data_IF_591012400942
#
_entry.id   IF_591012400942
#
_cell.length_a   1.000
_cell.length_b   1.000
_cell.length_c   1.000
_cell.angle_alpha   90.00
_cell.angle_beta   90.00
_cell.angle_gamma   90.00
#
_symmetry.space_group_name_H-M   'P 1'
#
loop_
_entity.id
_entity.type
_entity.pdbx_description
1 polymer ?
#
# COMPACT_ATOMS: atom_id res chain seq x y z
N UNK A 1 -28.63 3.84 -5.27
CA UNK A 1 -27.48 3.92 -5.54
C UNK A 1 -27.30 2.39 -5.21
N UNK A 2 -26.91 1.59 -6.72
CA UNK A 2 -27.11 -0.33 -6.36
C UNK A 2 -26.08 -0.45 -5.34
N UNK A 3 -26.72 -1.48 -4.35
CA UNK A 3 -25.86 -1.89 -3.47
C UNK A 3 -25.06 -3.33 -4.36
N UNK A 4 -24.24 -2.72 -5.27
CA UNK A 4 -22.86 -3.92 -5.36
C UNK A 4 -22.29 -3.80 -4.65
N UNK A 5 -21.19 -4.98 -4.12
CA UNK A 5 -20.15 -5.39 -3.39
C UNK A 5 -18.56 -4.64 -4.55
N UNK A 6 -17.86 -4.28 -4.39
CA UNK A 6 -16.72 -4.37 -5.19
C UNK A 6 -16.36 -5.69 -5.54
N UNK A 7 -15.97 -5.79 -7.18
CA UNK A 7 -15.45 -7.05 -7.51
C UNK A 7 -13.97 -7.49 -7.18
N UNK A 8 -13.86 -8.71 -7.52
CA UNK A 8 -12.30 -8.80 -7.37
C UNK A 8 -11.47 -8.09 -7.96
N UNK A 9 -11.34 -8.01 -8.89
CA UNK A 9 -10.79 -6.87 -10.08
C UNK A 9 -10.70 -5.48 -9.61
N UNK A 10 -11.83 -4.99 -9.11
CA UNK A 10 -11.84 -3.44 -8.67
C UNK A 10 -10.78 -3.70 -7.18
N UNK A 11 -10.66 -4.55 -6.42
CA UNK A 11 -10.01 -5.00 -5.26
C UNK A 11 -8.66 -4.72 -5.56
N UNK A 12 -8.05 -5.66 -6.89
CA UNK A 12 -6.97 -5.48 -7.37
C UNK A 12 -6.49 -4.47 -7.72
N UNK A 13 -7.27 -3.88 -8.62
CA UNK A 13 -6.89 -2.24 -9.24
C UNK A 13 -6.59 -1.73 -8.08
N UNK A 14 -7.57 -1.32 -6.93
CA UNK A 14 -7.13 -0.36 -5.78
C UNK A 14 -5.47 -0.76 -5.59
N UNK A 15 -4.91 -2.04 -5.40
CA UNK A 15 -3.90 -2.44 -4.61
C UNK A 15 -2.84 -1.58 -5.40
N UNK A 16 -3.03 -1.89 -7.26
CA UNK A 16 -1.80 -1.56 -8.07
C UNK A 16 -1.59 0.29 -7.97
N UNK A 17 -3.08 1.05 -7.55
CA UNK A 17 -3.18 2.28 -6.99
C UNK A 17 -2.68 2.81 -6.31
N UNK A 18 -2.44 1.73 -5.28
CA UNK A 18 -1.89 1.99 -3.74
C UNK A 18 -0.35 1.73 -3.65
N UNK A 19 -0.03 0.87 -4.37
CA UNK A 19 1.57 0.86 -4.81
C UNK A 19 2.20 1.85 -5.84
N UNK A 20 1.24 2.20 -6.58
CA UNK A 20 1.48 3.44 -7.24
C UNK A 20 2.19 5.17 -6.53
N UNK A 21 1.16 5.00 -5.75
CA UNK A 21 1.14 5.98 -4.95
C UNK A 21 2.24 5.99 -3.79
N UNK A 22 2.50 4.91 -3.05
CA UNK A 22 3.76 4.71 -2.48
C UNK A 22 5.02 4.99 -2.81
N UNK A 23 4.71 4.49 -5.05
CA UNK A 23 6.15 4.80 -5.30
C UNK A 23 6.55 5.99 -6.08
N UNK A 24 5.29 6.88 -6.08
CA UNK A 24 5.25 8.53 -6.26
C UNK A 24 5.95 9.24 -4.63
N UNK A 25 5.04 8.57 -3.67
CA UNK A 25 5.31 9.16 -2.33
C UNK A 25 7.05 8.79 -2.21
N UNK A 26 7.31 7.88 -2.17
CA UNK A 26 8.82 7.67 -1.92
C UNK A 26 10.28 7.97 -2.77
N UNK A 27 9.14 8.23 -4.14
CA UNK A 27 10.41 8.78 -4.76
C UNK A 27 10.30 10.05 -4.78
N UNK A 28 9.45 10.75 -4.03
CA UNK A 28 9.36 12.32 -3.88
C UNK A 28 9.99 13.18 -2.53
N UNK A 29 10.05 12.10 -1.56
CA UNK A 29 10.55 12.01 -0.24
C UNK A 29 12.31 12.21 -0.40
N UNK A 30 12.53 11.28 -1.40
CA UNK A 30 14.06 11.12 -1.62
C UNK A 30 14.50 11.98 -2.18
N UNK A 31 13.70 12.73 -3.41
CA UNK A 31 14.13 13.89 -3.61
C UNK A 31 14.70 15.01 -2.74
N UNK A 32 13.16 15.24 -2.29
CA UNK A 32 13.05 16.29 -1.18
C UNK A 32 13.96 16.26 -0.05
N UNK A 33 14.48 15.19 0.64
CA UNK A 33 15.51 14.80 1.30
C UNK A 33 16.84 14.61 0.92
N UNK A 34 16.75 14.85 -0.54
CA UNK A 34 18.26 14.50 -1.18
C UNK A 34 19.69 14.76 -0.28
N UNK A 35 19.68 15.78 0.62
CA UNK A 35 20.92 15.65 1.42
C UNK A 35 21.26 15.04 2.85
N UNK A 36 19.78 14.19 3.39
CA UNK A 36 19.87 13.27 4.28
C UNK A 36 20.03 11.65 3.58
N UNK A 37 21.14 11.52 3.68
CA UNK A 37 22.03 10.31 2.73
C UNK A 37 21.25 9.32 3.67
N UNK A 38 21.05 8.95 4.42
CA UNK A 38 20.27 7.52 5.22
C UNK A 38 18.85 7.43 4.95
N UNK A 39 17.97 8.39 4.77
CA UNK A 39 16.87 8.82 4.66
C UNK A 39 16.27 8.75 3.43
N UNK A 40 17.33 9.41 2.74
CA UNK A 40 17.19 9.24 0.88
C UNK A 40 17.52 8.13 0.18
N UNK A 41 18.44 6.96 0.67
CA UNK A 41 18.59 5.92 0.69
C UNK A 41 17.80 4.84 1.16
N UNK A 42 16.75 4.66 2.36
CA UNK A 42 15.67 4.14 2.57
C UNK A 42 14.67 4.55 1.81
N UNK A 43 14.13 5.61 1.05
CA UNK A 43 12.87 5.92 0.71
C UNK A 43 13.27 5.91 -0.79
N UNK A 44 14.75 6.03 -1.27
CA UNK A 44 14.84 5.09 -2.65
C UNK A 44 14.49 3.94 -2.88
N UNK A 45 15.27 2.72 -1.47
CA UNK A 45 14.93 1.38 -1.79
C UNK A 45 13.33 1.22 -1.45
N UNK A 46 12.74 1.88 -0.53
CA UNK A 46 11.26 1.61 -0.69
C UNK A 46 10.40 1.86 -2.24
N UNK A 47 10.70 2.87 -2.62
CA UNK A 47 10.08 3.66 -4.16
C UNK A 47 10.56 2.49 -4.66
N UNK A 48 11.56 1.64 -4.97
CA UNK A 48 12.35 0.41 -5.93
C UNK A 48 11.09 -1.32 -5.39
N UNK A 49 10.56 -0.66 -4.35
CA UNK A 49 10.55 -2.21 -3.97
C UNK A 49 8.70 -2.11 -4.27
N UNK A 50 7.68 -0.72 -4.02
CA UNK A 50 6.59 -0.15 -4.73
C UNK A 50 6.06 -0.40 -6.08
N UNK A 51 7.93 0.21 -6.34
CA UNK A 51 7.52 -0.41 -7.87
C UNK A 51 7.60 -1.77 -8.57
N UNK A 52 7.83 -2.80 -7.86
CA UNK A 52 8.32 -3.73 -7.99
C UNK A 52 6.48 -4.98 -7.30
N UNK A 53 6.00 -4.21 -6.49
CA UNK A 53 4.64 -4.79 -6.18
C UNK A 53 3.77 -4.43 -6.72
N UNK A 54 3.71 -2.09 -7.52
CA UNK A 54 2.80 -2.35 -7.98
C UNK A 54 2.89 -3.23 -9.64
N UNK A 55 3.64 -3.51 -10.32
CA UNK A 55 3.89 -4.75 -11.36
C UNK A 55 3.63 -5.95 -11.19
N UNK A 56 3.56 -6.77 -10.14
CA UNK A 56 3.22 -7.95 -9.70
C UNK A 56 1.81 -7.95 -9.16
N UNK A 57 1.11 -7.08 -8.87
CA UNK A 57 -0.49 -6.64 -8.50
C UNK A 57 -1.04 -6.70 -10.10
N UNK A 58 -0.24 -5.82 -10.97
CA UNK A 58 -0.45 -5.79 -12.40
C UNK A 58 -1.05 -7.31 -13.03
N UNK A 59 0.21 -8.18 -13.07
CA UNK A 59 -0.23 -9.27 -13.62
C UNK A 59 -1.00 -9.82 -12.77
N UNK A 60 -1.27 -9.60 -11.29
CA UNK A 60 -2.19 -10.41 -11.10
C UNK A 60 -3.44 -10.16 -11.46
N UNK A 61 -4.41 -8.54 -11.49
CA UNK A 61 -5.35 -8.05 -12.22
C UNK A 61 -4.82 -8.69 -13.37
N UNK A 62 -4.36 -9.10 -14.52
CA UNK A 62 -4.30 -9.75 -15.70
C UNK A 62 -5.02 -11.27 -15.45
N UNK A 63 -4.63 -11.60 -14.15
CA UNK A 63 -4.98 -13.40 -13.97
C UNK A 63 -6.61 -13.82 -13.09
N UNK A 64 -6.84 -12.87 -12.70
CA UNK A 64 -8.12 -12.69 -11.75
C UNK A 64 -9.03 -12.72 -12.39
N UNK A 65 -10.20 -13.87 -12.38
CA UNK A 65 -11.43 -14.20 -12.95
C UNK A 65 -12.51 -13.05 -12.26
N UNK A 66 -13.17 -12.83 -13.41
CA UNK A 66 -14.65 -12.30 -12.75
C UNK A 66 -15.77 -13.34 -12.25
N UNK A 67 -15.23 -13.88 -11.78
CA UNK A 67 -15.96 -15.32 -11.05
C UNK A 67 -15.48 -14.97 -9.28
N UNK A 68 -16.74 -14.69 -8.47
CA UNK A 68 -16.49 -13.90 -7.14
C UNK A 68 -16.38 -15.56 -6.37
N UNK A 69 -15.44 -15.71 -5.54
CA UNK A 69 -14.73 -17.12 -4.76
C UNK A 69 -16.37 -16.96 -3.57
N UNK A 70 -16.36 -18.12 -3.01
CA UNK A 70 -17.22 -18.25 -1.63
C UNK A 70 -17.10 -17.32 -0.89
N UNK A 71 -17.90 -16.96 -0.30
CA UNK A 71 -17.61 -15.62 1.36
C UNK A 71 -17.24 -14.18 0.43
N UNK A 72 -17.39 -14.44 -0.77
CA UNK A 72 -17.18 -13.00 -1.39
C UNK A 72 -17.87 -11.77 -1.11
N UNK A 73 -19.14 -11.74 -0.36
CA UNK A 73 -20.10 -10.59 0.03
C UNK A 73 -19.50 -10.09 0.97
N UNK A 74 -19.04 -11.11 1.99
CA UNK A 74 -18.72 -10.56 3.63
C UNK A 74 -17.51 -9.56 3.35
N UNK A 75 -15.97 -10.96 2.49
CA UNK A 75 -15.04 -9.57 1.98
C UNK A 75 -15.32 -8.41 1.03
N UNK A 76 -16.05 -8.45 -0.03
CA UNK A 76 -16.30 -7.46 -0.59
C UNK A 76 -17.05 -5.95 0.06
N UNK A 77 -18.27 -6.49 1.12
CA UNK A 77 -18.07 -5.80 2.22
C UNK A 77 -17.10 -4.90 2.91
N UNK A 78 -16.46 -5.59 3.78
CA UNK A 78 -15.09 -5.45 4.39
C UNK A 78 -13.90 -4.10 3.70
N UNK A 79 -13.73 -4.87 2.39
CA UNK A 79 -12.98 -3.85 1.40
C UNK A 79 -13.96 -2.76 0.86
N UNK A 80 -14.61 -2.84 0.44
CA UNK A 80 -15.85 -1.53 0.09
C UNK A 80 -15.74 -0.60 1.89
N UNK A 81 -15.91 -0.87 2.86
CA UNK A 81 -15.63 -0.39 4.06
C UNK A 81 -14.32 0.15 4.72
N UNK A 82 -13.45 -0.51 4.34
CA UNK A 82 -11.80 -0.03 4.16
C UNK A 82 -11.93 1.19 3.75
N UNK A 83 -11.81 1.14 2.41
CA UNK A 83 -11.69 1.84 0.97
C UNK A 83 -12.63 3.40 1.74
N UNK A 84 -13.89 3.55 1.93
CA UNK A 84 -14.89 4.23 2.44
C UNK A 84 -14.94 4.73 3.62
N UNK A 85 -14.10 3.89 4.52
CA UNK A 85 -13.61 4.46 6.41
C UNK A 85 -12.71 5.89 6.01
N UNK A 86 -11.81 5.96 4.68
CA UNK A 86 -11.53 6.69 4.72
C UNK A 86 -9.88 7.10 5.28
N UNK A 87 -9.68 6.70 6.09
CA UNK A 87 -8.08 6.18 6.48
C UNK A 87 -7.24 5.31 5.27
N UNK A 88 -7.84 4.88 4.21
CA UNK A 88 -7.45 4.40 2.77
C UNK A 88 -7.21 5.75 2.11
N UNK A 89 -6.10 5.57 1.45
CA UNK A 89 -5.43 6.70 0.57
C UNK A 89 -5.94 6.53 -0.70
N UNK A 90 -7.04 6.98 -0.73
CA UNK A 90 -8.39 7.95 -1.38
C UNK A 90 -6.84 9.22 -2.06
N UNK A 91 -7.08 8.95 -2.91
CA UNK A 91 -5.73 9.94 -3.95
C UNK A 91 -5.94 11.25 -3.67
N UNK A 92 -6.96 11.90 -3.28
CA UNK A 92 -6.81 13.21 -2.32
C UNK A 92 -6.64 13.14 -1.20
N UNK A 93 -6.88 12.69 -0.60
CA UNK A 93 -6.92 12.22 1.04
C UNK A 93 -5.00 12.32 1.62
N UNK A 94 -4.66 10.84 0.85
CA UNK A 94 -2.88 11.05 0.86
C UNK A 94 -2.36 11.73 0.73
N UNK A 95 -2.85 12.26 -0.71
CA UNK A 95 -2.35 13.10 -1.60
C UNK A 95 -1.98 14.92 -0.51
N UNK A 96 -3.25 15.15 0.13
CA UNK A 96 -3.32 16.44 1.10
C UNK A 96 -2.34 16.30 2.46
N UNK A 97 -2.16 14.99 2.76
CA UNK A 97 -1.48 14.87 3.99
C UNK A 97 -0.11 14.63 3.29
N UNK A 98 0.35 14.23 2.29
CA UNK A 98 1.70 14.19 1.49
C UNK A 98 2.06 15.82 1.27
N UNK A 99 1.18 16.62 0.92
CA UNK A 99 1.68 18.53 1.10
C UNK A 99 2.17 18.87 2.63
N UNK A 100 1.20 17.95 3.37
CA UNK A 100 1.75 18.96 5.04
C UNK A 100 2.86 18.46 5.58
N UNK A 101 3.28 17.83 4.75
CA UNK A 101 4.80 16.92 5.40
C UNK A 101 6.04 18.00 5.67
N UNK A 102 6.65 18.65 6.12
CA UNK A 102 7.58 19.67 6.48
C UNK A 102 8.76 19.00 6.78
N UNK A 103 8.69 18.07 7.60
CA UNK A 103 9.54 17.54 8.77
C UNK A 103 10.29 16.42 7.84
N UNK A 104 11.21 15.99 7.97
CA UNK A 104 12.20 13.89 8.70
C UNK A 104 10.72 13.35 9.26
N UNK A 105 10.79 13.79 9.99
CA UNK A 105 9.87 13.53 11.26
C UNK A 105 8.02 13.02 10.64
N UNK A 106 7.61 14.25 9.71
CA UNK A 106 6.44 13.83 9.26
C UNK A 106 6.33 13.13 8.01
N UNK A 107 7.21 13.00 7.40
CA UNK A 107 8.02 12.16 6.67
C UNK A 107 7.86 10.36 6.69
N UNK A 108 8.68 10.29 7.91
CA UNK A 108 8.59 8.80 8.64
C UNK A 108 7.32 8.23 9.33
N UNK A 109 6.63 9.34 9.54
CA UNK A 109 5.22 9.19 10.97
C UNK A 109 3.91 8.98 9.13
N UNK A 110 4.34 9.32 7.97
CA UNK A 110 3.42 9.12 6.79
C UNK A 110 3.89 7.86 6.54
N UNK A 111 4.89 7.55 6.57
CA UNK A 111 5.09 6.54 6.22
C UNK A 111 4.92 5.19 6.64
N UNK A 112 4.88 5.38 7.98
CA UNK A 112 4.78 4.29 8.94
C UNK A 112 3.22 4.19 8.77
N UNK A 113 2.57 4.87 9.09
CA UNK A 113 0.94 4.96 8.60
C UNK A 113 0.26 4.43 7.48
N UNK A 114 0.90 4.47 6.52
CA UNK A 114 1.26 4.38 4.49
C UNK A 114 1.00 2.70 4.98
N UNK A 115 2.30 2.27 5.01
CA UNK A 115 2.69 0.89 5.24
C UNK A 115 1.69 -0.23 6.20
N UNK A 116 1.39 0.24 7.37
CA UNK A 116 -0.08 -0.15 7.75
C UNK A 116 -1.10 -0.36 7.81
N UNK A 117 -1.35 0.63 6.73
CA UNK A 117 -2.74 0.93 5.71
C UNK A 117 -2.49 -0.36 5.11
N UNK A 118 -1.47 -0.14 4.13
CA UNK A 118 -1.36 -1.03 2.88
C UNK A 118 -1.02 -2.48 3.27
N UNK A 119 -0.44 -2.79 4.50
CA UNK A 119 -0.56 -4.46 4.72
C UNK A 119 -1.96 -4.38 5.18
N UNK A 120 -2.96 -3.68 5.67
CA UNK A 120 -4.10 -4.09 6.42
C UNK A 120 -4.78 -4.72 5.12
N UNK A 121 -4.81 -3.76 4.13
CA UNK A 121 -5.79 -3.74 3.07
C UNK A 121 -5.45 -5.24 2.36
N UNK A 122 -4.06 -5.44 2.55
CA UNK A 122 -3.59 -6.90 1.47
C UNK A 122 -3.98 -7.96 2.31
N UNK A 123 -4.08 -7.91 3.69
CA UNK A 123 -4.19 -8.96 4.62
C UNK A 123 -5.78 -9.15 4.24
N UNK A 124 -6.62 -8.26 3.71
CA UNK A 124 -8.28 -8.21 3.10
C UNK A 124 -8.27 -8.77 1.98
N UNK A 125 -7.60 -8.21 0.97
CA UNK A 125 -6.94 -8.73 -0.09
C UNK A 125 -7.04 -10.66 -0.75
N UNK A 126 -5.90 -10.77 0.70
CA UNK A 126 -5.54 -12.21 0.97
C UNK A 126 -6.55 -13.20 1.06
N UNK A 127 -7.68 -12.75 1.29
CA UNK A 127 -8.86 -13.67 1.94
C UNK A 127 -9.87 -13.26 0.10
N UNK A 128 -9.48 -12.49 -0.47
CA UNK A 128 -10.39 -12.00 -1.72
C UNK A 128 -9.55 -13.09 -2.86
N UNK A 129 -8.53 -13.52 -2.65
CA UNK A 129 -7.76 -14.04 -3.88
C UNK A 129 -7.59 -15.44 -3.96
N UNK A 130 -7.98 -16.12 -5.35
CA UNK A 130 -8.26 -17.73 -4.72
C UNK A 130 -6.80 -18.31 -4.64
N UNK A 131 -6.81 -19.50 -4.23
CA UNK A 131 -5.50 -19.98 -3.71
C UNK A 131 -4.46 -20.06 -4.31
N UNK A 132 -4.42 -20.11 -5.80
CA UNK A 132 -2.98 -20.30 -6.36
C UNK A 132 -2.22 -18.95 -6.70
N UNK A 133 -3.07 -17.57 -6.35
CA UNK A 133 -2.85 -16.75 -6.23
C UNK A 133 -2.28 -15.77 -5.30
N UNK A 134 -2.71 -16.46 -4.05
CA UNK A 134 -2.65 -16.53 -2.73
C UNK A 134 -0.80 -15.85 -2.46
N UNK A 135 0.04 -16.96 -3.18
CA UNK A 135 1.19 -16.61 -3.10
C UNK A 135 1.97 -15.36 -3.17
N UNK A 136 1.55 -14.72 -4.33
CA UNK A 136 1.56 -13.21 -5.09
C UNK A 136 1.60 -12.36 -3.39
N UNK A 137 0.47 -12.22 -2.93
CA UNK A 137 -0.25 -11.45 -2.26
C UNK A 137 0.94 -11.67 -0.66
N UNK A 138 1.07 -12.88 -0.08
CA UNK A 138 1.91 -13.33 1.15
C UNK A 138 3.28 -12.81 0.61
N UNK A 139 4.03 -13.22 -0.35
CA UNK A 139 5.41 -12.29 -0.71
C UNK A 139 5.33 -10.90 -0.60
N UNK A 140 4.12 -10.05 -0.49
CA UNK A 140 4.07 -8.69 -0.94
C UNK A 140 3.81 -8.38 0.45
N UNK A 141 3.09 -8.68 1.40
CA UNK A 141 2.48 -8.89 2.99
C UNK A 141 3.82 -8.86 3.44
N UNK A 142 4.64 -9.76 3.56
CA UNK A 142 6.00 -9.67 4.53
C UNK A 142 6.96 -9.24 3.89
N UNK A 143 7.08 -8.54 2.71
CA UNK A 143 7.97 -7.15 1.99
C UNK A 143 7.16 -6.24 2.94
N UNK A 144 5.92 -5.94 3.06
CA UNK A 144 5.21 -4.63 3.80
C UNK A 144 5.79 -4.63 4.87
N UNK A 145 5.56 -5.70 5.43
CA UNK A 145 6.29 -5.83 6.96
C UNK A 145 7.85 -5.87 7.13
N UNK A 146 8.52 -5.79 6.15
CA UNK A 146 9.76 -5.38 6.57
C UNK A 146 9.97 -3.76 6.28
N UNK A 147 8.94 -3.37 5.39
CA UNK A 147 9.06 -1.83 5.01
C UNK A 147 8.61 -0.91 6.52
N UNK A 148 7.77 -1.49 7.37
CA UNK A 148 7.57 -0.73 8.91
C UNK A 148 9.10 -1.29 9.40
N UNK A 149 9.13 -2.52 9.36
CA UNK A 149 10.34 -2.48 10.42
C UNK A 149 11.39 -1.62 10.12
N UNK A 150 11.58 -1.54 8.65
CA UNK A 150 12.51 -0.34 8.23
C UNK A 150 12.82 0.58 8.67
N UNK A 151 11.39 1.29 8.57
CA UNK A 151 11.06 2.73 9.15
C UNK A 151 10.81 2.81 10.30
N UNK A 152 10.35 1.87 11.46
CA UNK A 152 10.85 2.46 12.73
C UNK A 152 12.20 2.13 13.33
N UNK A 153 13.31 1.31 12.60
CA UNK A 153 14.92 1.13 13.19
C UNK A 153 15.08 2.57 12.79
N UNK A 154 15.06 2.95 11.25
CA UNK A 154 14.99 4.44 11.01
C UNK A 154 14.53 5.58 12.05
N UNK A 155 13.52 5.33 12.30
CA UNK A 155 13.05 6.43 13.58
C UNK A 155 13.68 6.44 14.80
N UNK A 156 14.17 5.55 14.86
CA UNK A 156 14.89 4.94 16.87
C UNK A 156 16.44 5.71 16.40
N UNK A 157 17.33 5.51 15.25
CA UNK A 157 18.44 6.16 14.92
C UNK A 157 18.48 7.31 15.22
N UNK A 158 17.49 7.97 13.99
CA UNK A 158 18.18 9.32 13.58
C UNK A 158 16.63 10.55 14.19
N UNK A 159 15.43 9.96 14.75
CA UNK A 159 14.34 11.02 15.47
C UNK A 159 14.18 10.81 16.68
N UNK A 160 14.65 9.98 17.45
CA UNK A 160 14.70 10.08 19.05
C UNK A 160 15.58 11.00 19.51
#
# INVERSE_FOLDING_TARGET
MEKGGFSVREVVEQAVRTEKLGYDFYSSMAERFKDRVELRDLFETLAKKEQIHEERFKKLEESVSDEEPEGWEDVSEYMRAFVESGLFLGTDKALSRMKEIQSVQDAVEFALAFEKETLLYFLGLKKAVADMEKGIVDAIIDEEQSHIAWLNRFKDRFLK
#
